data_IF_504992071023
#
_entry.id   IF_504992071023
#
_cell.length_a   1.000
_cell.length_b   1.000
_cell.length_c   1.000
_cell.angle_alpha   90.00
_cell.angle_beta   90.00
_cell.angle_gamma   90.00
#
_symmetry.space_group_name_H-M   'P 1'
#
loop_
_entity.id
_entity.type
_entity.pdbx_description
1 polymer ?
#
# COMPACT_ATOMS: atom_id res chain seq x y z
N UNK A 1 1.71 -37.45 7.00
CA UNK A 1 2.22 -36.75 8.04
C UNK A 1 1.80 -36.03 8.13
N UNK A 2 0.91 -35.23 9.46
CA UNK A 2 -0.12 -34.95 9.60
C UNK A 2 -0.46 -33.03 9.41
N UNK A 3 -0.87 -32.40 8.68
CA UNK A 3 -1.27 -30.98 8.93
C UNK A 3 -2.26 -31.09 10.36
N UNK A 4 -2.03 -31.28 11.06
CA UNK A 4 -2.70 -30.32 12.33
C UNK A 4 -1.47 -30.58 13.46
N UNK A 5 -0.95 -29.21 13.51
CA UNK A 5 -0.58 -28.24 14.74
C UNK A 5 0.40 -26.98 14.46
N UNK A 6 -0.61 -26.58 14.59
CA UNK A 6 -0.01 -24.79 14.46
C UNK A 6 -1.02 -24.29 13.99
N UNK A 7 -2.74 -24.43 14.46
CA UNK A 7 -3.68 -23.34 14.27
C UNK A 7 -2.77 -22.42 15.76
N UNK A 8 -2.34 -21.22 15.67
CA UNK A 8 -2.10 -19.96 16.16
C UNK A 8 -3.87 -20.00 16.63
N UNK A 9 -4.62 -19.48 17.22
CA UNK A 9 -5.60 -19.06 17.22
C UNK A 9 -5.86 -17.70 16.81
N UNK A 10 -6.24 -17.55 15.67
CA UNK A 10 -6.05 -16.16 14.87
C UNK A 10 -7.12 -15.21 15.63
N UNK A 11 -6.96 -14.47 16.49
CA UNK A 11 -7.58 -13.44 17.06
C UNK A 11 -7.79 -12.63 16.05
N UNK A 12 -9.44 -11.71 16.16
CA UNK A 12 -10.23 -11.18 15.19
C UNK A 12 -9.77 -10.17 15.75
N UNK A 13 -9.46 -9.19 15.54
CA UNK A 13 -8.53 -7.68 15.31
C UNK A 13 -10.17 -7.36 14.93
N UNK A 14 -10.04 -5.87 16.51
CA UNK A 14 -10.80 -4.69 16.21
C UNK A 14 -10.10 -3.75 15.12
N UNK A 15 -10.94 -2.69 14.67
CA UNK A 15 -10.30 -2.03 13.62
C UNK A 15 -9.52 -0.94 14.61
N UNK A 16 -8.47 -0.09 14.00
CA UNK A 16 -7.50 0.87 15.37
C UNK A 16 -8.84 2.04 15.09
N UNK A 17 -8.44 2.34 13.54
CA UNK A 17 -10.22 3.76 13.57
C UNK A 17 -10.72 3.00 12.85
N UNK A 18 -12.25 3.20 12.42
CA UNK A 18 -13.12 3.28 11.47
C UNK A 18 -13.83 4.47 11.12
N UNK A 19 -14.30 5.03 10.04
CA UNK A 19 -15.20 6.07 9.27
C UNK A 19 -15.76 5.74 8.43
N UNK A 20 -17.32 6.48 8.24
CA UNK A 20 -17.45 7.09 9.72
C UNK A 20 -17.86 6.38 10.95
N UNK A 21 -17.12 7.24 12.05
CA UNK A 21 -17.78 6.70 13.43
C UNK A 21 -19.24 7.51 13.58
N UNK A 22 -20.40 6.99 13.72
CA UNK A 22 -21.35 7.17 13.94
C UNK A 22 -21.00 8.41 15.47
N UNK A 23 -22.04 9.28 15.21
CA UNK A 23 -21.95 10.44 16.34
C UNK A 23 -21.02 11.66 16.54
N UNK A 24 -19.50 11.16 15.49
CA UNK A 24 -18.26 11.64 15.48
C UNK A 24 -18.36 12.82 14.50
N UNK A 25 -18.46 11.80 12.96
CA UNK A 25 -18.23 12.04 11.93
C UNK A 25 -19.77 12.80 11.11
N UNK A 26 -19.56 13.74 10.17
CA UNK A 26 -20.47 14.45 9.53
C UNK A 26 -20.99 13.02 8.29
N UNK A 27 -21.71 12.34 8.41
CA UNK A 27 -21.98 11.44 7.74
C UNK A 27 -22.85 11.87 6.58
N UNK A 28 -22.69 13.03 6.22
CA UNK A 28 -22.88 13.20 4.95
C UNK A 28 -21.38 13.48 4.04
N UNK A 29 -20.18 13.81 4.23
CA UNK A 29 -19.43 13.84 3.89
C UNK A 29 -18.24 12.53 3.57
N UNK A 30 -18.91 11.36 3.87
CA UNK A 30 -18.41 10.17 4.28
C UNK A 30 -19.69 9.35 3.18
N UNK A 31 -20.73 9.98 2.56
CA UNK A 31 -21.31 9.12 1.78
C UNK A 31 -21.24 8.55 0.92
N UNK A 32 -21.73 6.86 1.39
CA UNK A 32 -21.51 5.78 0.69
C UNK A 32 -19.88 5.08 0.48
N UNK A 33 -19.17 6.23 1.19
CA UNK A 33 -17.77 5.84 1.34
C UNK A 33 -17.72 5.36 3.09
N UNK A 34 -16.76 4.03 3.57
CA UNK A 34 -16.70 3.84 4.46
C UNK A 34 -15.07 3.12 4.43
N UNK A 35 -14.44 3.22 5.84
CA UNK A 35 -13.12 2.51 6.01
C UNK A 35 -12.54 2.13 7.10
N UNK A 36 -12.08 0.95 7.41
CA UNK A 36 -11.18 0.25 8.44
C UNK A 36 -10.05 0.90 8.41
N UNK A 37 -9.09 0.87 9.56
CA UNK A 37 -7.96 0.78 10.01
C UNK A 37 -7.12 -0.64 10.63
N UNK A 38 -6.40 -1.16 10.36
CA UNK A 38 -5.98 -1.99 10.87
C UNK A 38 -4.79 -2.37 11.45
N UNK A 39 -4.22 -2.94 12.24
CA UNK A 39 -2.68 -3.49 12.59
C UNK A 39 -2.50 -5.08 11.64
N UNK A 40 -1.66 -5.16 10.70
CA UNK A 40 -1.11 -6.77 10.17
C UNK A 40 -0.21 -7.14 11.34
N UNK A 41 0.19 -8.38 11.13
CA UNK A 41 1.14 -9.24 11.67
C UNK A 41 2.27 -8.62 12.22
N UNK A 42 3.20 -8.04 11.42
CA UNK A 42 4.28 -7.07 11.59
C UNK A 42 3.96 -5.04 12.46
N UNK A 43 2.39 -4.71 12.85
CA UNK A 43 1.88 -3.80 13.08
C UNK A 43 2.20 -2.64 12.06
N UNK A 44 2.04 -3.20 11.01
CA UNK A 44 2.11 -1.99 9.50
C UNK A 44 0.34 -1.70 9.46
N UNK A 45 0.54 -0.41 8.84
CA UNK A 45 -1.09 0.22 9.18
C UNK A 45 -1.73 -0.76 7.75
N UNK A 46 -3.00 -1.28 8.13
CA UNK A 46 -3.58 -1.80 6.99
C UNK A 46 -5.18 -0.98 6.40
N UNK A 47 -5.20 -0.62 5.90
CA UNK A 47 -6.66 0.05 5.15
C UNK A 47 -7.54 -0.86 4.39
N UNK A 48 -8.68 -0.66 4.66
CA UNK A 48 -9.24 -1.40 3.89
C UNK A 48 -10.58 -0.59 3.43
N UNK A 49 -10.93 -0.01 2.49
CA UNK A 49 -12.38 1.34 2.26
C UNK A 49 -13.00 0.41 0.94
N UNK A 50 -14.72 0.78 1.64
CA UNK A 50 -15.29 0.50 0.39
C UNK A 50 -15.81 1.91 0.19
N UNK A 51 -15.81 2.18 -1.42
CA UNK A 51 -16.46 2.94 -1.82
C UNK A 51 -17.78 2.34 -2.68
N UNK A 52 -18.79 2.33 -1.90
CA UNK A 52 -20.48 1.77 -2.54
C UNK A 52 -20.93 2.35 -3.26
N UNK A 53 -20.53 3.44 -3.84
CA UNK A 53 -21.16 4.52 -5.03
C UNK A 53 -20.50 3.59 -6.02
N UNK A 54 -19.71 3.14 -6.33
CA UNK A 54 -19.07 2.61 -7.12
C UNK A 54 -18.68 1.07 -6.89
N UNK A 55 -19.05 0.73 -5.55
CA UNK A 55 -19.10 -0.95 -5.22
C UNK A 55 -17.65 -1.18 -5.43
N UNK A 56 -16.41 -0.75 -5.34
CA UNK A 56 -15.38 -0.52 -5.15
C UNK A 56 -14.33 -0.87 -4.28
N UNK A 57 -13.66 -1.94 -3.58
CA UNK A 57 -12.95 -2.47 -2.17
C UNK A 57 -12.04 -2.51 -2.66
N UNK A 58 -10.96 -1.44 -1.96
CA UNK A 58 -9.50 -1.68 -2.00
C UNK A 58 -8.55 -1.72 -0.21
N UNK A 59 -7.65 -2.34 -0.53
CA UNK A 59 -6.62 -2.73 0.77
C UNK A 59 -5.23 -1.97 0.43
N UNK A 60 -4.90 -1.53 1.56
CA UNK A 60 -3.67 -0.54 0.95
C UNK A 60 -2.69 -1.10 2.43
N UNK A 61 -1.84 -1.65 2.50
CA UNK A 61 -0.50 -1.52 3.26
C UNK A 61 0.15 -0.49 3.13
N UNK A 62 0.47 0.07 4.73
CA UNK A 62 1.20 1.38 4.46
C UNK A 62 2.73 0.20 4.92
N UNK A 63 3.11 -0.16 3.98
CA UNK A 63 4.88 -0.87 3.96
C UNK A 63 5.90 -0.18 3.08
N UNK A 64 6.73 -1.05 2.67
CA UNK A 64 7.91 -0.51 1.74
C UNK A 64 7.25 -0.14 0.19
N UNK A 65 6.04 -0.73 -0.09
CA UNK A 65 5.66 -0.74 -1.56
C UNK A 65 4.71 -0.25 -1.46
N UNK A 66 3.71 0.62 -0.46
CA UNK A 66 2.33 0.89 -0.60
C UNK A 66 1.53 -0.49 -0.57
N UNK A 67 1.77 -1.46 -1.15
CA UNK A 67 1.06 -2.46 -1.48
C UNK A 67 -0.26 -2.24 -1.48
N UNK A 68 -1.23 -2.46 -2.81
CA UNK A 68 -2.38 -1.73 -2.91
C UNK A 68 -3.24 -2.96 -3.65
N UNK A 69 -4.19 -3.96 -2.93
CA UNK A 69 -5.03 -4.94 -4.38
C UNK A 69 -6.70 -4.01 -4.19
N UNK A 70 -7.04 -4.21 -5.14
CA UNK A 70 -8.76 -3.54 -5.05
C UNK A 70 -9.07 -5.13 -6.25
N UNK A 71 -10.85 -4.75 -6.16
CA UNK A 71 -11.76 -4.88 -6.99
C UNK A 71 -12.53 -4.26 -6.84
N UNK A 72 -13.69 -4.57 -7.79
CA UNK A 72 -15.31 -3.77 -8.16
C UNK A 72 -16.35 -5.15 -8.53
N UNK A 73 -17.23 -4.68 -7.60
CA UNK A 73 -18.30 -5.40 -7.60
C UNK A 73 -19.98 -5.37 -8.01
N UNK A 74 -20.00 -6.07 -8.93
CA UNK A 74 -21.52 -5.34 -9.82
C UNK A 74 -22.55 -6.34 -9.84
N UNK A 75 -23.72 -6.15 -9.49
CA UNK A 75 -25.17 -6.56 -9.84
C UNK A 75 -25.02 -7.44 -11.26
N UNK A 76 -26.00 -8.68 -11.14
CA UNK A 76 -26.05 -9.27 -12.63
C UNK A 76 -26.38 -7.95 -13.43
N UNK A 77 -27.26 -6.78 -13.25
CA UNK A 77 -27.64 -5.37 -14.24
C UNK A 77 -26.32 -4.57 -14.33
N UNK A 78 -25.19 -4.66 -13.98
CA UNK A 78 -23.69 -3.94 -14.07
C UNK A 78 -23.70 -2.77 -13.24
N UNK A 79 -25.13 -2.68 -12.10
CA UNK A 79 -24.41 -1.27 -11.20
C UNK A 79 -23.85 -2.16 -9.98
N UNK A 80 -23.42 -0.98 -9.25
CA UNK A 80 -22.73 -0.88 -8.22
C UNK A 80 -23.51 -2.05 -7.07
N UNK A 81 -22.90 -2.81 -6.46
CA UNK A 81 -23.29 -4.00 -5.62
C UNK A 81 -23.11 -3.09 -4.38
N UNK A 82 -24.21 -3.36 -3.61
CA UNK A 82 -24.64 -3.00 -2.18
C UNK A 82 -24.28 -4.07 -1.40
N UNK A 83 -22.50 -3.04 -1.08
CA UNK A 83 -21.44 -3.87 -0.16
C UNK A 83 -21.24 -3.76 0.76
N UNK A 84 -21.55 -4.96 1.79
CA UNK A 84 -21.09 -4.71 3.62
C UNK A 84 -20.02 -5.77 3.90
N UNK A 85 -19.85 -5.13 5.69
CA UNK A 85 -18.79 -5.76 6.29
C UNK A 85 -19.90 -6.96 7.36
N UNK A 86 -19.28 -8.39 6.80
CA UNK A 86 -19.91 -8.90 7.88
C UNK A 86 -19.65 -9.39 8.73
N UNK A 87 -18.21 -9.19 8.88
CA UNK A 87 -17.75 -9.09 10.50
C UNK A 87 -17.37 -7.77 10.85
N UNK A 88 -16.72 -7.37 11.80
CA UNK A 88 -16.77 -5.93 12.49
C UNK A 88 -15.28 -5.84 12.51
N UNK A 89 -14.17 -6.94 12.57
CA UNK A 89 -12.90 -7.09 13.06
C UNK A 89 -12.15 -7.62 11.32
N UNK A 90 -11.03 -7.87 11.64
CA UNK A 90 -10.21 -8.79 10.38
C UNK A 90 -9.32 -9.56 11.28
N UNK A 91 -8.66 -10.83 10.48
CA UNK A 91 -7.74 -11.83 11.32
C UNK A 91 -6.44 -11.58 10.54
N UNK A 92 -5.38 -10.77 11.07
CA UNK A 92 -4.27 -11.02 10.56
C UNK A 92 -3.39 -12.39 11.11
N UNK A 93 -2.67 -12.47 10.06
CA UNK A 93 -1.86 -13.89 10.17
C UNK A 93 -0.84 -13.87 9.15
N UNK A 94 0.37 -14.69 9.24
CA UNK A 94 1.66 -14.50 8.69
C UNK A 94 1.68 -16.17 7.80
N UNK A 95 2.37 -16.57 6.92
CA UNK A 95 2.38 -17.57 5.81
C UNK A 95 4.09 -17.61 5.10
N UNK A 96 5.36 -17.46 6.38
CA UNK A 96 6.58 -17.32 5.69
C UNK A 96 6.56 -15.66 5.63
N UNK A 97 6.92 -14.98 4.36
CA UNK A 97 7.35 -13.53 4.80
C UNK A 97 5.94 -13.02 4.28
N UNK A 98 5.09 -13.52 4.13
CA UNK A 98 3.85 -13.41 3.57
C UNK A 98 3.29 -12.34 4.83
N UNK A 99 2.49 -11.38 4.52
CA UNK A 99 1.79 -10.71 5.70
C UNK A 99 0.37 -10.92 5.30
N UNK A 100 -0.57 -11.69 6.02
CA UNK A 100 -2.10 -12.05 5.29
C UNK A 100 -2.94 -10.96 6.30
N UNK A 101 -3.84 -10.81 6.06
CA UNK A 101 -5.12 -10.56 6.30
C UNK A 101 -6.58 -10.80 5.88
N UNK A 102 -7.56 -11.63 6.50
CA UNK A 102 -8.99 -12.10 6.24
C UNK A 102 -10.20 -11.39 7.12
N UNK A 103 -10.75 -11.18 5.92
CA UNK A 103 -11.92 -10.64 6.93
C UNK A 103 -13.09 -10.94 5.93
N UNK A 104 -14.79 -10.80 6.20
CA UNK A 104 -15.93 -11.08 5.56
C UNK A 104 -16.74 -9.98 5.14
N UNK A 105 -16.84 -10.34 3.92
CA UNK A 105 -18.40 -9.47 3.02
C UNK A 105 -19.56 -9.95 2.78
N UNK A 106 -20.92 -9.39 2.83
CA UNK A 106 -21.73 -9.43 2.02
C UNK A 106 -22.58 -8.46 1.24
N UNK A 107 -22.56 -9.11 0.12
CA UNK A 107 -23.66 -8.14 -0.63
C UNK A 107 -25.13 -8.35 -0.91
N UNK A 108 -25.89 -7.24 -0.62
CA UNK A 108 -27.35 -7.60 -0.25
C UNK A 108 -28.16 -8.07 -1.96
N UNK A 109 -27.59 -8.66 -2.67
CA UNK A 109 -27.81 -9.11 -4.15
C UNK A 109 -27.89 -10.24 -3.96
N UNK A 110 -28.59 -11.21 -4.67
CA UNK A 110 -28.52 -12.69 -4.64
C UNK A 110 -27.48 -13.06 -5.96
N UNK A 111 -27.20 -12.41 -6.58
CA UNK A 111 -26.07 -12.35 -7.65
C UNK A 111 -25.31 -11.36 -7.92
N UNK A 112 -24.03 -11.18 -7.92
CA UNK A 112 -22.88 -10.69 -7.94
C UNK A 112 -21.41 -10.95 -9.05
N UNK A 113 -21.10 -10.26 -9.93
CA UNK A 113 -20.03 -10.36 -10.28
C UNK A 113 -18.67 -9.52 -9.81
N UNK A 114 -17.75 -10.06 -9.50
CA UNK A 114 -16.82 -9.13 -9.15
C UNK A 114 -15.63 -9.03 -10.10
N UNK A 115 -14.89 -8.16 -10.50
CA UNK A 115 -13.82 -8.19 -11.12
C UNK A 115 -13.00 -6.48 -11.25
N UNK A 116 -12.55 -6.20 -12.24
CA UNK A 116 -11.47 -5.57 -12.23
C UNK A 116 -10.32 -5.51 -11.33
N UNK A 117 -9.98 -6.44 -10.59
CA UNK A 117 -8.74 -7.19 -10.17
C UNK A 117 -7.67 -6.26 -10.16
N UNK A 118 -7.38 -5.64 -9.10
CA UNK A 118 -5.72 -4.84 -9.60
C UNK A 118 -4.59 -4.92 -8.49
N UNK A 119 -3.63 -5.42 -8.50
CA UNK A 119 -2.55 -5.67 -7.62
C UNK A 119 -1.74 -4.49 -8.24
N UNK A 120 -1.18 -4.02 -6.79
CA UNK A 120 0.12 -2.92 -7.37
C UNK A 120 0.48 -2.44 -6.11
N UNK A 121 0.54 -1.14 -6.45
CA UNK A 121 0.69 0.35 -5.47
C UNK A 121 -0.44 1.15 -5.42
N UNK A 122 -0.42 1.37 -3.91
CA UNK A 122 -1.64 2.54 -3.95
C UNK A 122 -1.67 3.80 -4.84
N UNK A 123 -0.41 4.18 -5.64
CA UNK A 123 -0.57 4.90 -7.16
C UNK A 123 -0.92 4.58 -7.93
N UNK A 124 -0.73 2.72 -8.68
CA UNK A 124 -1.35 2.81 -9.44
C UNK A 124 -3.20 2.37 -9.23
N UNK A 125 -3.43 2.41 -8.54
CA UNK A 125 -4.53 2.29 -7.83
C UNK A 125 -5.53 3.61 -7.94
N UNK A 126 -4.75 4.58 -7.53
CA UNK A 126 -5.15 5.98 -7.86
C UNK A 126 -4.60 6.21 -9.68
N UNK A 127 -4.18 5.83 -9.94
CA UNK A 127 -4.34 6.27 -11.51
C UNK A 127 -5.53 5.18 -11.81
N UNK A 128 -5.65 4.33 -12.10
CA UNK A 128 -6.51 3.52 -11.89
C UNK A 128 -8.27 3.87 -12.59
N UNK A 129 -8.11 4.63 -10.54
CA UNK A 129 -9.57 5.42 -10.33
C UNK A 129 -9.90 6.75 -10.79
N UNK A 130 -8.46 7.37 -10.91
CA UNK A 130 -8.90 8.96 -11.68
C UNK A 130 -9.09 8.38 -13.21
N UNK A 131 -8.58 7.42 -13.82
CA UNK A 131 -9.06 7.14 -15.00
C UNK A 131 -10.42 6.46 -15.56
N UNK A 132 -11.03 6.39 -14.74
CA UNK A 132 -12.33 5.25 -14.35
C UNK A 132 -12.59 4.27 -15.00
N UNK A 133 -10.90 3.39 -14.87
CA UNK A 133 -10.96 1.93 -15.20
C UNK A 133 -11.85 1.02 -14.51
N UNK A 134 -12.05 1.22 -13.23
CA UNK A 134 -12.66 0.71 -12.49
C UNK A 134 -13.97 0.05 -12.71
N UNK A 135 -14.53 1.47 -13.75
CA UNK A 135 -16.42 1.47 -14.06
C UNK A 135 -16.00 0.85 -15.77
N UNK A 136 -15.14 0.47 -16.31
CA UNK A 136 -14.81 -0.21 -17.30
C UNK A 136 -15.63 -1.85 -17.38
N UNK A 137 -16.57 -2.26 -18.51
CA UNK A 137 -16.52 -4.13 -18.48
C UNK A 137 -15.68 -4.84 -17.57
N UNK A 138 -15.78 -5.79 -17.37
CA UNK A 138 -15.11 -6.44 -16.54
C UNK A 138 -14.02 -7.65 -17.39
N UNK A 139 -14.65 -7.45 -18.62
CA UNK A 139 -13.59 -8.04 -20.13
C UNK A 139 -12.97 -6.61 -20.70
N UNK A 140 -12.77 -6.03 -20.29
CA UNK A 140 -12.15 -5.14 -20.97
C UNK A 140 -10.45 -5.49 -20.66
N UNK A 141 -9.36 -4.91 -21.37
CA UNK A 141 -7.89 -5.29 -21.18
C UNK A 141 -7.61 -4.84 -19.99
N UNK A 142 -7.10 -5.43 -19.61
CA UNK A 142 -5.60 -5.43 -17.88
C UNK A 142 -5.49 -4.54 -17.75
N UNK A 143 -5.34 -3.32 -16.85
CA UNK A 143 -5.01 -2.07 -16.53
C UNK A 143 -3.09 -2.21 -16.75
N UNK A 144 -2.32 -1.72 -17.43
CA UNK A 144 -0.75 -1.77 -17.35
C UNK A 144 -0.38 0.38 -17.73
N UNK A 145 0.30 0.67 -16.56
CA UNK A 145 1.04 2.01 -17.26
C UNK A 145 1.73 1.57 -18.68
N UNK A 146 1.29 2.79 -18.94
CA UNK A 146 2.20 3.35 -20.64
C UNK A 146 3.93 3.21 -20.47
N UNK A 147 4.06 3.67 -19.22
CA UNK A 147 5.79 3.67 -18.83
C UNK A 147 6.12 2.28 -18.88
N UNK A 148 5.55 1.72 -17.89
CA UNK A 148 5.74 0.22 -18.18
C UNK A 148 5.43 -0.51 -19.89
N UNK A 149 4.55 -0.83 -20.08
CA UNK A 149 4.94 -0.70 -21.83
C UNK A 149 5.78 -0.43 -22.34
N UNK A 150 6.24 0.96 -22.38
CA UNK A 150 6.90 1.37 -23.54
C UNK A 150 8.49 0.70 -22.84
N UNK A 151 8.51 0.05 -21.38
CA UNK A 151 9.62 -0.59 -21.11
C UNK A 151 10.18 -1.71 -21.50
N UNK A 152 8.55 -2.35 -21.69
CA UNK A 152 9.05 -3.63 -22.23
C UNK A 152 9.07 -3.60 -24.04
N UNK A 153 9.05 -2.64 -24.42
CA UNK A 153 9.25 -2.82 -26.05
C UNK A 153 10.48 -2.01 -26.18
N UNK A 154 10.60 -1.27 -25.47
CA UNK A 154 12.35 -0.87 -25.45
C UNK A 154 13.45 -2.44 -24.81
N UNK A 155 12.89 -2.75 -23.95
CA UNK A 155 13.66 -4.13 -23.69
C UNK A 155 13.84 -5.10 -25.12
N UNK A 156 12.64 -5.17 -25.63
CA UNK A 156 12.50 -6.03 -26.60
C UNK A 156 13.56 -6.00 -28.15
N UNK A 157 13.75 -4.49 -28.18
CA UNK A 157 14.55 -4.17 -29.10
C UNK A 157 15.56 -3.78 -28.97
N UNK A 158 16.04 -3.98 -27.54
CA UNK A 158 17.92 -4.25 -27.67
C UNK A 158 18.58 -5.33 -28.74
N UNK A 159 19.80 -5.77 -28.53
CA UNK A 159 20.53 -6.65 -29.07
C UNK A 159 20.44 -7.72 -27.99
N UNK A 160 20.75 -9.14 -28.38
CA UNK A 160 20.21 -9.97 -27.78
C UNK A 160 21.32 -10.13 -26.57
N UNK A 161 22.14 -10.22 -26.47
CA UNK A 161 23.03 -9.71 -24.97
C UNK A 161 22.94 -9.19 -23.99
N UNK A 162 22.38 -7.72 -24.35
CA UNK A 162 22.23 -6.66 -24.03
C UNK A 162 20.96 -6.65 -23.02
N UNK A 163 19.88 -7.65 -23.73
CA UNK A 163 18.41 -8.15 -23.78
C UNK A 163 18.86 -8.72 -22.38
N UNK A 164 19.29 -10.02 -22.75
CA UNK A 164 19.62 -11.02 -21.34
C UNK A 164 20.53 -10.80 -20.24
N UNK A 165 21.19 -9.67 -20.27
CA UNK A 165 21.89 -8.83 -19.06
C UNK A 165 20.79 -8.42 -18.32
N UNK A 166 19.94 -7.45 -18.83
CA UNK A 166 18.60 -6.62 -18.28
C UNK A 166 17.99 -7.63 -17.72
N UNK A 167 17.07 -8.53 -18.91
CA UNK A 167 15.98 -9.75 -18.03
C UNK A 167 16.57 -10.28 -16.93
N UNK A 168 17.78 -10.67 -16.58
CA UNK A 168 18.57 -11.13 -15.90
C UNK A 168 18.74 -10.46 -14.12
N UNK A 169 18.49 -9.04 -14.85
CA UNK A 169 18.35 -8.23 -13.25
C UNK A 169 17.00 -7.78 -13.17
N UNK A 170 16.02 -8.13 -13.90
CA UNK A 170 14.86 -8.04 -13.83
C UNK A 170 13.73 -9.84 -13.17
N UNK A 171 15.24 -10.65 -13.24
CA UNK A 171 14.94 -12.08 -12.64
C UNK A 171 14.06 -12.83 -13.36
N UNK A 172 13.90 -12.63 -15.00
CA UNK A 172 13.11 -12.65 -15.91
C UNK A 172 14.18 -13.13 -17.31
N UNK A 173 13.59 -14.20 -17.73
CA UNK A 173 14.22 -15.25 -18.86
C UNK A 173 14.32 -14.54 -20.59
N UNK A 174 12.67 -13.42 -20.56
CA UNK A 174 12.52 -13.07 -21.97
C UNK A 174 11.39 -12.07 -21.05
N UNK A 175 11.14 -11.18 -22.11
CA UNK A 175 10.26 -9.95 -22.14
C UNK A 175 8.96 -10.40 -21.94
N UNK A 176 8.61 -11.41 -22.64
CA UNK A 176 7.24 -12.20 -22.08
C UNK A 176 6.51 -12.17 -20.92
N UNK A 177 7.74 -13.02 -20.24
CA UNK A 177 7.41 -12.90 -18.52
C UNK A 177 7.48 -11.80 -17.75
N UNK A 178 7.63 -10.40 -18.28
CA UNK A 178 7.93 -9.45 -17.61
C UNK A 178 6.18 -8.95 -18.38
N UNK A 179 5.92 -8.80 -19.03
CA UNK A 179 4.22 -9.16 -19.79
C UNK A 179 3.26 -9.83 -18.67
N UNK A 180 3.85 -11.16 -18.38
CA UNK A 180 2.97 -11.48 -17.60
C UNK A 180 2.80 -10.99 -16.94
N UNK A 181 3.62 -10.68 -15.24
CA UNK A 181 4.06 -10.32 -14.36
C UNK A 181 2.79 -8.87 -13.91
N UNK A 182 2.61 -7.81 -14.86
CA UNK A 182 1.91 -7.27 -14.97
C UNK A 182 0.22 -7.48 -14.92
N UNK A 183 0.30 -8.53 -15.18
CA UNK A 183 -1.59 -9.32 -14.92
C UNK A 183 -1.68 -10.06 -13.89
N UNK A 184 -2.79 -10.46 -13.27
CA UNK A 184 -2.85 -11.44 -12.32
C UNK A 184 -2.94 -12.80 -13.01
N UNK A 185 -2.29 -14.14 -12.26
CA UNK A 185 -2.82 -14.96 -12.60
C UNK A 185 -3.81 -15.36 -11.83
N UNK A 186 -4.60 -16.35 -12.71
CA UNK A 186 -5.73 -16.70 -11.38
C UNK A 186 -6.05 -18.27 -11.37
N UNK A 187 -6.15 -18.68 -10.18
CA UNK A 187 -6.64 -19.81 -9.84
C UNK A 187 -7.46 -20.31 -9.42
N UNK A 188 -8.69 -21.02 -9.37
CA UNK A 188 -9.57 -21.75 -8.83
C UNK A 188 -9.61 -23.61 -8.10
N UNK A 189 -9.78 -22.99 -6.78
CA UNK A 189 -9.68 -24.71 -5.99
C UNK A 189 -11.15 -24.59 -5.87
N UNK A 190 -11.24 -25.96 -5.64
CA UNK A 190 -12.88 -26.13 -5.15
C UNK A 190 -12.93 -27.49 -4.49
N UNK A 191 -13.41 -27.75 -3.72
CA UNK A 191 -13.52 -28.66 -2.48
C UNK A 191 -15.52 -28.67 -2.39
N UNK A 192 -15.82 -29.59 -1.26
CA UNK A 192 -17.51 -29.97 -1.15
C UNK A 192 -17.33 -28.74 -0.08
N UNK A 193 -16.39 -28.58 0.66
CA UNK A 193 -16.87 -27.08 1.74
C UNK A 193 -15.95 -25.97 1.53
N UNK A 194 -15.27 -25.97 0.50
CA UNK A 194 -14.61 -24.57 0.02
C UNK A 194 -14.44 -23.89 -0.94
N UNK A 195 -15.07 -23.00 -1.54
CA UNK A 195 -14.39 -22.63 -3.00
C UNK A 195 -13.84 -21.34 -2.83
N UNK A 196 -12.62 -21.44 -3.62
CA UNK A 196 -11.77 -20.18 -3.59
C UNK A 196 -10.98 -19.62 -5.25
N UNK A 197 -11.04 -18.58 -5.46
CA UNK A 197 -10.46 -17.84 -6.39
C UNK A 197 -9.16 -17.09 -5.89
N UNK A 198 -7.88 -17.21 -6.53
CA UNK A 198 -6.30 -16.88 -6.24
C UNK A 198 -6.01 -16.16 -6.75
N UNK A 199 -6.01 -15.05 -6.95
CA UNK A 199 -5.19 -14.19 -7.92
C UNK A 199 -3.89 -13.49 -7.73
N UNK A 200 -2.84 -13.91 -8.22
CA UNK A 200 -1.67 -13.98 -7.60
C UNK A 200 -0.71 -12.60 -8.47
N UNK A 201 0.01 -11.95 -8.28
CA UNK A 201 0.65 -11.15 -8.96
C UNK A 201 2.14 -10.54 -8.61
N UNK A 202 3.33 -11.17 -9.25
CA UNK A 202 4.90 -10.89 -9.09
C UNK A 202 4.93 -9.97 -8.59
N UNK A 203 6.15 -9.07 -8.15
CA UNK A 203 6.40 -7.82 -8.84
C UNK A 203 7.39 -7.60 -9.80
N UNK A 204 7.05 -6.39 -10.50
CA UNK A 204 8.01 -6.32 -11.74
C UNK A 204 9.15 -7.43 -11.92
N UNK A 205 10.04 -7.21 -10.54
CA UNK A 205 11.28 -7.91 -10.54
C UNK A 205 11.51 -9.51 -10.08
N UNK A 206 10.16 -9.85 -9.94
CA UNK A 206 10.23 -10.90 -9.16
C UNK A 206 10.10 -11.56 -7.85
N UNK A 207 10.92 -10.64 -7.27
CA UNK A 207 11.07 -10.49 -5.92
C UNK A 207 10.04 -10.89 -4.69
N UNK A 208 8.81 -10.10 -4.90
CA UNK A 208 8.05 -9.97 -4.17
C UNK A 208 6.67 -10.42 -4.89
N UNK A 209 5.28 -10.81 -3.81
CA UNK A 209 4.38 -11.00 -4.59
C UNK A 209 2.90 -10.56 -3.52
N UNK A 210 1.62 -9.99 -4.52
CA UNK A 210 0.98 -10.07 -4.21
C UNK A 210 -0.02 -10.88 -4.36
N UNK A 211 -1.28 -11.26 -3.37
CA UNK A 211 -2.43 -12.13 -4.18
C UNK A 211 -3.66 -11.21 -2.91
N UNK A 212 -4.62 -12.16 -3.84
CA UNK A 212 -6.28 -11.49 -3.27
C UNK A 212 -7.14 -13.18 -3.76
N UNK A 213 -7.77 -13.73 -2.53
CA UNK A 213 -8.60 -14.90 -2.63
C UNK A 213 -9.60 -14.57 -2.01
N UNK A 214 -10.75 -14.81 -3.08
CA UNK A 214 -12.40 -14.19 -2.78
C UNK A 214 -12.64 -16.32 -2.47
N UNK A 215 -12.94 -16.52 -1.33
CA UNK A 215 -13.27 -17.56 -1.00
C UNK A 215 -15.22 -17.47 0.09
N UNK A 216 -15.58 -18.75 -0.50
CA UNK A 216 -17.13 -18.91 -0.25
C UNK A 216 -17.01 -19.98 -0.09
N UNK A 217 -18.24 -20.66 0.79
CA UNK A 217 -19.11 -21.71 1.21
C UNK A 217 -19.69 -22.36 0.19
N UNK A 218 -19.51 -23.37 -0.64
CA UNK A 218 -20.64 -23.84 -1.82
C UNK A 218 -21.65 -24.68 -1.41
N UNK A 219 -22.18 -24.98 -0.13
CA UNK A 219 -23.59 -24.76 0.36
C UNK A 219 -24.16 -23.73 0.48
N UNK A 220 -23.54 -22.55 0.31
CA UNK A 220 -24.39 -21.25 0.69
C UNK A 220 -24.16 -20.57 -0.94
N UNK A 221 -23.41 -20.61 -1.04
CA UNK A 221 -23.02 -19.52 -2.74
C UNK A 221 -22.37 -20.36 -3.85
N UNK A 222 -22.88 -20.28 -5.22
CA UNK A 222 -22.45 -21.09 -6.30
C UNK A 222 -21.23 -20.08 -6.85
N UNK A 223 -20.50 -20.38 -6.93
CA UNK A 223 -19.12 -19.76 -7.79
C UNK A 223 -18.63 -20.11 -8.83
N UNK A 224 -18.39 -19.29 -9.74
CA UNK A 224 -17.83 -19.52 -11.01
C UNK A 224 -17.13 -18.11 -11.44
N UNK A 225 -16.05 -18.79 -12.84
CA UNK A 225 -14.75 -17.81 -12.85
C UNK A 225 -15.11 -17.62 -14.60
N UNK A 226 -14.90 -16.63 -14.89
CA UNK A 226 -14.82 -15.90 -16.40
C UNK A 226 -13.64 -15.34 -16.53
N UNK A 227 -13.16 -15.36 -17.22
CA UNK A 227 -11.38 -14.84 -17.61
C UNK A 227 -11.14 -14.22 -16.09
N UNK A 228 -11.30 -12.99 -15.88
CA UNK A 228 -10.56 -12.27 -14.72
C UNK A 228 -11.90 -12.00 -13.90
N UNK A 229 -13.08 -12.91 -14.45
CA UNK A 229 -14.33 -12.02 -13.53
C UNK A 229 -14.93 -13.50 -12.91
N UNK A 230 -15.37 -13.50 -11.16
CA UNK A 230 -16.51 -14.04 -10.59
C UNK A 230 -17.62 -13.82 -11.17
N UNK A 231 -18.50 -14.74 -11.06
CA UNK A 231 -19.77 -14.84 -10.60
C UNK A 231 -20.17 -15.80 -9.14
N UNK A 232 -20.69 -14.84 -8.47
CA UNK A 232 -21.22 -15.66 -7.06
C UNK A 232 -22.45 -15.32 -7.05
N UNK A 233 -23.72 -16.33 -6.89
CA UNK A 233 -24.51 -16.23 -6.59
C UNK A 233 -25.59 -17.13 -5.31
N UNK A 234 -26.10 -16.36 -4.77
CA UNK A 234 -26.57 -17.27 -3.67
C UNK A 234 -27.69 -18.45 -4.17
N UNK A 235 -27.55 -19.10 -3.06
CA UNK A 235 -28.35 -20.56 -3.83
C UNK A 235 -29.74 -20.54 -2.89
N UNK A 236 -30.05 -19.95 -1.77
CA UNK A 236 -30.91 -19.26 -1.04
C UNK A 236 -31.11 -18.27 -0.87
N UNK A 237 -31.96 -16.69 -0.48
CA UNK A 237 -32.16 -15.84 -0.15
C UNK A 237 -31.17 -14.94 -0.99
N UNK A 238 -31.29 -13.24 -0.84
CA UNK A 238 -31.06 -12.31 -1.69
C UNK A 238 -29.62 -11.65 -0.73
N UNK A 239 -28.69 -12.86 -0.30
CA UNK A 239 -26.87 -12.31 0.10
C UNK A 239 -26.38 -13.37 -0.02
N UNK A 240 -25.43 -12.74 -0.90
CA UNK A 240 -23.75 -13.20 -0.91
C UNK A 240 -22.96 -13.20 -0.31
N UNK A 241 -22.76 -13.82 0.94
CA UNK A 241 -21.50 -13.91 1.85
C UNK A 241 -20.51 -14.08 0.89
N UNK A 242 -19.02 -13.79 1.42
CA UNK A 242 -17.67 -14.61 1.06
C UNK A 242 -16.98 -13.33 1.52
N UNK A 243 -15.34 -14.44 2.07
CA UNK A 243 -14.40 -14.23 3.08
C UNK A 243 -13.33 -13.09 1.51
N UNK A 244 -13.13 -12.33 2.15
CA UNK A 244 -11.81 -12.17 1.21
C UNK A 244 -10.42 -11.96 2.31
N UNK A 245 -9.18 -12.67 1.37
CA UNK A 245 -8.16 -12.96 1.85
C UNK A 245 -7.01 -12.11 1.43
N UNK A 246 -6.34 -11.42 1.48
CA UNK A 246 -5.40 -10.62 1.36
C UNK A 246 -3.99 -10.99 1.52
N UNK A 247 -2.70 -10.76 0.98
CA UNK A 247 -1.61 -10.88 1.33
C UNK A 247 -0.28 -10.08 0.38
N UNK A 248 0.81 -10.06 0.96
CA UNK A 248 1.65 -9.23 0.53
C UNK A 248 3.02 -9.92 1.18
N UNK A 249 3.88 -9.66 0.13
CA UNK A 249 5.29 -10.57 0.45
C UNK A 249 6.48 -9.04 0.70
N UNK A 250 5.89 -8.01 0.43
CA UNK A 250 7.05 -6.65 0.53
C UNK A 250 7.05 -6.45 1.88
N UNK A 251 8.63 -5.64 1.64
CA UNK A 251 8.86 -4.98 2.83
C UNK A 251 8.19 -4.30 3.92
N UNK A 252 7.85 -5.10 5.10
CA UNK A 252 7.58 -4.17 6.47
C UNK A 252 8.10 -3.17 6.71
N UNK A 253 7.53 -2.30 7.48
CA UNK A 253 7.91 -0.81 7.85
C UNK A 253 7.95 -1.30 9.72
N UNK A 254 8.77 -0.27 10.23
CA UNK A 254 8.89 -0.84 11.91
C UNK A 254 8.43 0.58 12.37
N UNK A 255 6.85 0.54 12.32
CA UNK A 255 5.79 1.33 13.18
C UNK A 255 6.68 1.86 14.63
N UNK A 256 6.55 3.25 14.49
CA UNK A 256 6.59 3.93 16.23
C UNK A 256 5.49 3.65 16.85
N UNK A 257 5.90 3.41 18.55
CA UNK A 257 4.52 3.28 19.37
C UNK A 257 4.59 4.64 19.92
N UNK A 258 3.42 4.86 20.50
CA UNK A 258 2.99 5.96 21.05
C UNK A 258 4.13 6.65 21.83
N UNK A 259 4.59 5.98 22.79
CA UNK A 259 5.97 6.96 23.27
C UNK A 259 7.12 7.17 22.79
N UNK A 260 7.64 6.70 21.34
CA UNK A 260 8.38 6.74 20.43
C UNK A 260 7.93 8.05 19.82
N UNK A 261 6.59 8.32 19.60
CA UNK A 261 6.28 9.94 18.91
C UNK A 261 5.60 10.92 20.24
N UNK A 262 5.33 10.72 21.07
CA UNK A 262 4.81 11.95 21.99
C UNK A 262 5.65 12.15 23.25
N UNK A 263 5.42 12.96 23.45
CA UNK A 263 6.40 13.83 24.88
C UNK A 263 5.38 12.73 25.98
N UNK A 264 5.98 12.49 27.02
CA UNK A 264 5.47 12.18 28.56
C UNK A 264 4.29 13.07 28.91
N UNK A 265 4.87 14.77 28.81
CA UNK A 265 3.56 15.22 29.07
C UNK A 265 2.65 15.27 28.53
N UNK A 266 2.57 15.64 26.77
CA UNK A 266 0.99 15.06 26.34
C UNK A 266 0.56 13.79 26.72
N UNK A 267 1.34 12.92 26.48
CA UNK A 267 0.71 11.53 27.10
C UNK A 267 -0.03 12.10 28.30
N UNK A 268 0.20 12.33 29.31
CA UNK A 268 -0.21 12.36 30.50
C UNK A 268 -1.76 13.22 30.48
N UNK A 269 -1.15 14.48 29.78
CA UNK A 269 -2.30 15.46 29.67
C UNK A 269 -3.65 14.59 28.54
N UNK A 270 -3.16 13.61 27.94
CA UNK A 270 -4.54 12.56 27.07
C UNK A 270 -4.73 12.18 27.89
N UNK A 271 -4.08 11.33 28.65
CA UNK A 271 -4.65 10.25 30.02
C UNK A 271 -5.64 10.93 30.36
N UNK A 272 -5.11 11.91 31.02
CA UNK A 272 -6.14 13.34 31.92
C UNK A 272 -7.80 13.33 31.52
N UNK A 273 -7.37 13.98 29.91
CA UNK A 273 -8.35 14.29 29.29
C UNK A 273 -9.79 13.58 28.96
N UNK A 274 -9.21 12.29 28.57
CA UNK A 274 -10.05 11.28 28.52
C UNK A 274 -10.48 10.36 29.67
N UNK A 275 -9.86 11.14 31.17
CA UNK A 275 -10.35 10.28 32.54
C UNK A 275 -11.73 11.34 33.17
N UNK A 276 -11.72 12.64 32.52
CA UNK A 276 -12.23 13.54 32.69
C UNK A 276 -13.48 13.49 31.71
N UNK A 277 -13.59 12.94 30.93
CA UNK A 277 -14.38 12.81 29.82
C UNK A 277 -14.89 11.99 28.72
N UNK A 278 -15.03 10.32 29.00
CA UNK A 278 -14.75 9.15 28.59
C UNK A 278 -16.04 9.22 27.57
N UNK A 279 -17.17 10.02 27.02
CA UNK A 279 -18.13 9.80 26.65
C UNK A 279 -17.58 9.39 24.79
N UNK A 280 -18.08 8.82 24.14
CA UNK A 280 -18.00 9.18 22.77
C UNK A 280 -18.32 10.74 22.45
N UNK A 281 -17.87 10.76 21.09
CA UNK A 281 -17.89 12.37 20.70
C UNK A 281 -17.35 13.35 21.40
N UNK A 282 -17.00 13.40 22.62
CA UNK A 282 -16.09 14.15 23.59
C UNK A 282 -15.10 14.71 22.65
N UNK A 283 -14.60 15.49 23.27
CA UNK A 283 -13.61 16.46 22.76
C UNK A 283 -12.13 15.46 23.26
N UNK A 284 -11.98 14.81 24.20
CA UNK A 284 -10.95 13.85 24.47
C UNK A 284 -11.19 12.91 23.37
N UNK A 285 -12.35 12.36 23.77
CA UNK A 285 -12.06 11.16 22.39
C UNK A 285 -11.72 11.54 20.76
N UNK A 286 -11.82 12.41 20.47
CA UNK A 286 -12.15 13.01 19.18
C UNK A 286 -10.30 13.10 19.25
N UNK A 287 -9.91 13.84 20.39
CA UNK A 287 -8.19 13.86 20.38
C UNK A 287 -7.58 12.54 20.70
N UNK A 288 -8.17 11.58 21.50
CA UNK A 288 -7.53 10.25 21.17
C UNK A 288 -7.48 9.70 19.55
N UNK A 289 -8.70 10.25 19.34
CA UNK A 289 -9.22 9.53 17.69
C UNK A 289 -7.86 10.08 16.52
N UNK A 290 -7.10 11.14 16.84
CA UNK A 290 -5.99 11.93 16.22
C UNK A 290 -4.92 11.30 16.14
N UNK A 291 -4.77 11.21 17.68
CA UNK A 291 -3.66 10.36 18.49
C UNK A 291 -3.07 9.03 17.67
N UNK A 292 -4.16 8.28 17.30
CA UNK A 292 -4.22 7.12 17.21
C UNK A 292 -4.33 7.11 15.31
N UNK A 293 -4.86 8.57 14.63
CA UNK A 293 -4.16 8.50 13.29
C UNK A 293 -2.73 9.37 13.36
N UNK A 294 -2.08 9.66 14.11
CA UNK A 294 -0.55 9.82 14.11
C UNK A 294 0.28 8.35 14.21
N UNK A 295 0.06 7.48 15.12
CA UNK A 295 0.36 6.19 15.15
C UNK A 295 0.40 5.66 14.06
N UNK A 296 -0.92 5.44 13.15
CA UNK A 296 -0.90 4.85 11.82
C UNK A 296 -0.47 5.29 10.99
N UNK A 297 0.41 6.57 11.06
CA UNK A 297 1.08 7.09 9.71
C UNK A 297 2.56 6.90 10.20
N UNK A 298 3.22 6.81 11.55
CA UNK A 298 4.44 6.94 12.11
C UNK A 298 5.14 5.64 11.81
N UNK A 299 6.67 5.56 11.48
CA UNK A 299 7.04 4.24 11.67
C UNK A 299 8.41 5.05 11.12
N UNK A 300 9.86 3.95 11.67
CA UNK A 300 11.27 4.50 11.87
C UNK A 300 11.80 5.02 10.07
N UNK A 301 11.07 3.97 9.24
CA UNK A 301 11.09 4.36 8.45
C UNK A 301 10.91 5.58 7.25
N UNK A 302 9.35 5.79 7.78
CA UNK A 302 9.19 6.96 6.79
C UNK A 302 7.81 7.22 7.76
N UNK A 303 7.35 8.45 7.25
CA UNK A 303 6.36 9.24 8.17
C UNK A 303 5.43 9.61 7.01
N UNK A 304 3.78 9.47 6.80
CA UNK A 304 2.99 9.66 5.78
C UNK A 304 2.73 10.82 5.89
N UNK A 305 1.81 11.16 4.92
CA UNK A 305 0.88 12.35 5.24
C UNK A 305 -0.29 11.97 5.29
N UNK A 306 -1.00 10.66 4.58
CA UNK A 306 -2.50 10.32 5.40
C UNK A 306 -2.71 9.32 3.91
N UNK A 307 -3.57 8.64 4.38
CA UNK A 307 -3.87 6.94 4.00
C UNK A 307 -5.62 7.46 3.46
N UNK A 308 -5.87 6.97 1.82
CA UNK A 308 -4.76 6.38 1.52
C UNK A 308 -4.00 6.78 0.49
N UNK A 309 -4.66 8.59 -0.22
CA UNK A 309 -3.93 8.74 -0.97
C UNK A 309 -2.50 9.40 -1.45
N UNK A 310 -1.59 9.62 0.07
CA UNK A 310 -0.28 9.69 0.40
C UNK A 310 0.35 9.21 0.78
N UNK A 311 0.47 7.40 1.13
CA UNK A 311 1.04 6.67 1.62
C UNK A 311 2.36 7.07 1.78
N UNK A 312 3.05 7.94 1.29
CA UNK A 312 4.67 7.83 1.67
C UNK A 312 4.94 9.50 1.76
N UNK A 313 6.44 9.94 1.86
CA UNK A 313 6.92 10.81 2.59
C UNK A 313 6.25 12.03 1.66
N UNK A 314 5.71 13.83 1.99
CA UNK A 314 5.64 14.25 1.66
C UNK A 314 6.29 16.18 2.15
N UNK A 315 7.28 16.59 1.88
CA UNK A 315 8.65 17.07 1.97
C UNK A 315 7.85 18.44 2.92
N UNK A 316 6.96 19.11 2.24
CA UNK A 316 6.14 20.58 2.66
C UNK A 316 5.64 19.90 4.14
N UNK A 317 4.11 19.16 3.63
CA UNK A 317 3.42 18.71 4.53
C UNK A 317 3.93 18.47 6.23
N UNK A 318 5.02 17.31 5.68
CA UNK A 318 5.65 16.83 6.96
C UNK A 318 6.74 17.90 8.14
N UNK A 319 7.56 18.99 7.06
CA UNK A 319 7.95 20.10 7.62
C UNK A 319 6.97 21.17 8.67
N UNK A 320 6.23 21.14 7.97
CA UNK A 320 5.11 22.19 8.31
C UNK A 320 4.39 21.46 9.85
N UNK A 321 4.16 20.01 9.54
CA UNK A 321 3.42 19.17 10.70
C UNK A 321 4.75 19.23 12.08
N UNK A 322 6.09 19.13 11.83
CA UNK A 322 7.27 19.28 12.61
C UNK A 322 6.92 20.31 13.33
N UNK A 323 6.80 21.31 12.82
CA UNK A 323 6.95 22.84 13.34
C UNK A 323 5.20 23.09 14.23
N UNK A 324 4.26 22.39 13.79
CA UNK A 324 3.32 22.52 14.40
C UNK A 324 3.23 21.50 15.95
N UNK A 325 3.59 20.33 15.62
CA UNK A 325 3.63 19.10 16.77
C UNK A 325 4.67 19.24 17.81
N UNK A 326 5.61 20.28 17.54
CA UNK A 326 7.14 20.76 18.45
C UNK A 326 6.42 20.42 20.15
N UNK A 327 5.51 21.34 20.16
CA UNK A 327 4.93 21.06 21.78
C UNK A 327 4.43 19.68 22.49
N UNK A 328 4.37 18.59 21.26
CA UNK A 328 3.73 17.57 21.56
C UNK A 328 4.40 16.11 20.99
N UNK A 329 4.92 16.45 20.19
CA UNK A 329 6.08 15.72 19.61
C UNK A 329 7.38 15.27 20.61
N UNK A 330 7.82 14.30 20.06
CA UNK A 330 9.45 14.17 21.06
C UNK A 330 10.28 14.83 19.75
N UNK A 331 12.02 15.20 20.46
CA UNK A 331 12.70 15.40 19.72
C UNK A 331 12.94 15.03 18.16
N UNK A 332 12.70 13.23 18.76
CA UNK A 332 13.23 12.70 17.79
C UNK A 332 12.79 12.43 16.17
N UNK A 333 11.44 12.83 16.73
CA UNK A 333 10.25 13.08 15.35
C UNK A 333 10.47 14.09 14.43
N UNK A 334 11.14 15.61 15.19
CA UNK A 334 11.53 16.23 14.73
C UNK A 334 12.66 16.32 13.71
N UNK A 335 13.73 15.52 14.64
CA UNK A 335 15.03 14.96 13.88
C UNK A 335 14.37 14.40 12.49
N UNK A 336 13.70 13.40 12.74
CA UNK A 336 13.55 12.55 12.01
C UNK A 336 13.11 12.98 10.46
N UNK A 337 12.07 14.52 10.63
CA UNK A 337 11.48 15.05 9.79
C UNK A 337 12.48 15.22 8.74
N UNK A 338 13.61 16.34 9.72
CA UNK A 338 14.50 17.16 9.11
C UNK A 338 15.56 16.27 8.16
N UNK A 339 15.48 15.30 8.88
CA UNK A 339 16.94 14.12 8.53
C UNK A 339 16.61 13.73 6.96
N UNK A 340 15.30 13.14 7.05
CA UNK A 340 14.43 12.58 5.36
C UNK A 340 14.08 13.63 4.67
N UNK A 341 13.97 15.13 5.35
CA UNK A 341 14.24 15.83 4.11
C UNK A 341 15.42 16.40 3.37
N UNK A 342 16.95 16.32 4.26
CA UNK A 342 17.93 16.22 4.19
C UNK A 342 18.68 15.35 3.39
N UNK A 343 18.28 14.20 3.36
CA UNK A 343 18.26 13.01 3.04
C UNK A 343 17.91 13.06 1.37
N UNK A 344 17.19 13.62 0.79
CA UNK A 344 16.40 13.67 -0.28
C UNK A 344 16.91 15.07 -0.58
N UNK A 345 18.35 15.87 -0.63
CA UNK A 345 18.43 16.82 -1.25
C UNK A 345 19.11 16.57 -2.49
N UNK A 346 18.71 17.08 -4.05
CA UNK A 346 20.01 16.97 -4.97
C UNK A 346 21.45 17.79 -4.56
N UNK A 347 21.98 17.16 -5.37
CA UNK A 347 23.00 17.73 -5.93
C UNK A 347 23.45 19.07 -6.02
N UNK A 348 21.55 19.33 -6.53
CA UNK A 348 21.61 21.29 -6.86
C UNK A 348 20.97 21.96 -5.62
N UNK A 349 20.84 21.39 -4.58
CA UNK A 349 20.47 21.74 -3.78
C UNK A 349 18.14 21.62 -3.54
N UNK A 350 18.17 21.35 -4.22
CA UNK A 350 16.46 21.09 -4.31
C UNK A 350 15.73 19.32 -3.96
N UNK A 351 14.90 20.11 -2.93
CA UNK A 351 14.43 18.78 -2.11
C UNK A 351 13.27 18.18 -3.22
N UNK A 352 12.69 16.95 -2.87
CA UNK A 352 12.42 15.94 -3.08
C UNK A 352 10.54 16.54 -2.65
N UNK A 353 9.70 17.12 -3.52
CA UNK A 353 8.73 17.25 -2.80
C UNK A 353 7.17 15.85 -2.93
N UNK A 354 7.54 14.68 -3.32
CA UNK A 354 7.04 13.11 -2.54
C UNK A 354 7.89 12.70 -3.11
N UNK A 355 8.04 11.23 -1.87
CA UNK A 355 9.28 10.14 -2.08
C UNK A 355 8.64 9.02 -3.34
N UNK A 356 8.65 8.78 -4.51
CA UNK A 356 8.32 7.98 -5.15
C UNK A 356 8.81 6.33 -4.44
N UNK A 357 7.73 5.57 -4.17
CA UNK A 357 7.72 4.33 -3.63
C UNK A 357 7.05 3.09 -4.78
N UNK A 358 7.35 1.87 -4.75
CA UNK A 358 6.35 0.93 -4.94
C UNK A 358 6.41 1.37 -6.95
N UNK A 359 5.10 1.32 -7.27
CA UNK A 359 4.71 1.38 -8.39
C UNK A 359 5.01 2.58 -8.88
N UNK A 360 5.40 4.03 -8.22
CA UNK A 360 5.47 5.37 -8.64
C UNK A 360 7.32 5.31 -9.05
N UNK A 361 8.11 4.55 -7.92
CA UNK A 361 9.12 4.66 -8.55
C UNK A 361 9.45 3.42 -9.72
N UNK A 362 8.78 2.51 -10.01
CA UNK A 362 8.82 1.73 -11.08
C UNK A 362 8.31 2.62 -11.77
N UNK A 363 7.60 3.19 -12.36
CA UNK A 363 6.73 4.27 -13.32
C UNK A 363 7.95 5.25 -13.83
N UNK A 364 8.49 5.81 -13.18
CA UNK A 364 9.69 6.69 -12.74
C UNK A 364 10.82 6.26 -13.80
N UNK A 365 11.31 5.06 -13.29
CA UNK A 365 12.61 3.97 -13.20
C UNK A 365 12.33 4.01 -14.67
N UNK A 366 11.24 3.26 -15.15
CA UNK A 366 10.81 2.79 -16.54
C UNK A 366 10.72 3.97 -17.25
N UNK A 367 10.43 5.43 -17.51
CA UNK A 367 10.43 6.34 -18.38
C UNK A 367 11.86 6.77 -18.28
N UNK A 368 13.23 7.10 -17.17
CA UNK A 368 14.30 6.75 -17.12
C UNK A 368 14.82 5.98 -18.27
N UNK A 369 14.74 4.82 -17.73
CA UNK A 369 15.19 3.66 -18.85
C UNK A 369 14.98 3.56 -20.75
N UNK A 370 13.62 4.26 -20.26
CA UNK A 370 13.31 4.46 -21.95
C UNK A 370 14.25 5.69 -22.53
N UNK A 371 13.91 6.59 -21.92
CA UNK A 371 15.28 7.85 -22.24
C UNK A 371 16.49 7.42 -22.52
N UNK A 372 17.20 6.76 -21.90
CA UNK A 372 18.81 5.94 -21.80
C UNK A 372 18.53 5.39 -23.28
N UNK A 373 17.79 4.39 -23.63
CA UNK A 373 17.78 3.28 -24.29
C UNK A 373 18.09 4.35 -26.17
N UNK A 374 16.80 4.72 -25.32
CA UNK A 374 16.31 5.98 -26.50
C UNK A 374 17.67 6.86 -27.45
N UNK A 375 18.29 7.41 -26.04
CA UNK A 375 19.48 8.19 -26.21
C UNK A 375 21.15 7.70 -26.84
N UNK A 376 20.85 5.99 -26.39
CA UNK A 376 22.24 5.64 -26.77
C UNK A 376 21.82 4.72 -27.94
N UNK A 377 20.43 4.72 -28.43
CA UNK A 377 20.11 4.27 -30.20
C UNK A 377 20.26 5.83 -30.77
N UNK A 378 20.42 6.98 -30.52
CA UNK A 378 20.61 8.05 -31.53
C UNK A 378 22.01 8.19 -31.57
N UNK A 379 22.90 8.30 -30.88
CA UNK A 379 24.34 8.35 -30.67
C UNK A 379 25.11 7.44 -32.03
N UNK A 380 25.87 8.87 -32.31
CA UNK A 380 26.90 8.15 -33.78
C UNK A 380 27.53 7.03 -33.16
N UNK A 381 28.07 6.36 -34.51
CA UNK A 381 28.88 5.09 -33.89
C UNK A 381 30.09 5.75 -34.08
N UNK A 382 30.75 6.23 -33.40
CA UNK A 382 32.07 7.10 -33.25
C UNK A 382 32.87 5.63 -32.77
N UNK A 383 33.46 5.27 -33.76
CA UNK A 383 34.70 3.69 -34.15
C UNK A 383 35.81 4.00 -33.02
N UNK A 384 35.67 4.36 -31.71
CA UNK A 384 36.95 4.83 -30.60
C UNK A 384 35.94 3.83 -29.73
N UNK A 385 36.98 2.88 -29.24
CA UNK A 385 36.04 1.63 -27.84
C UNK A 385 36.23 2.92 -26.45
N UNK A 386 35.33 3.87 -26.33
CA UNK A 386 34.98 4.27 -25.48
C UNK A 386 33.81 3.63 -24.65
N UNK A 387 33.75 2.98 -23.73
CA UNK A 387 32.61 2.14 -23.19
C UNK A 387 31.42 3.91 -22.89
N UNK A 388 30.07 3.69 -23.66
CA UNK A 388 29.13 4.47 -23.85
C UNK A 388 28.42 4.05 -22.18
N UNK A 389 27.70 5.12 -21.34
CA UNK A 389 27.47 4.70 -19.92
C UNK A 389 26.57 3.44 -20.36
N UNK A 390 26.53 2.20 -20.27
CA UNK A 390 25.39 1.22 -20.37
C UNK A 390 24.67 2.02 -19.28
N UNK A 391 22.82 1.87 -19.86
CA UNK A 391 21.89 2.22 -19.09
C UNK A 391 21.84 0.97 -17.98
N UNK A 392 21.97 0.93 -16.70
CA UNK A 392 21.96 0.15 -15.20
C UNK A 392 20.53 0.05 -15.23
N UNK A 393 19.86 -1.54 -15.47
CA UNK A 393 18.42 -1.49 -14.69
C UNK A 393 17.96 -1.19 -13.16
N UNK A 394 19.20 -1.30 -12.64
CA UNK A 394 19.34 -1.54 -10.96
C UNK A 394 18.90 -0.34 -10.32
N UNK A 395 17.97 0.74 -10.98
CA UNK A 395 17.04 1.68 -10.68
C UNK A 395 15.50 1.40 -10.67
N UNK A 396 15.42 0.62 -11.77
CA UNK A 396 14.27 -0.23 -12.07
C UNK A 396 14.02 -0.81 -10.87
N UNK A 397 14.90 -1.16 -10.50
CA UNK A 397 14.31 -2.90 -9.69
C UNK A 397 14.64 -3.05 -8.32
N UNK A 398 14.85 -1.38 -7.82
CA UNK A 398 14.91 -1.23 -6.31
C UNK A 398 14.16 -0.12 -5.66
N UNK A 399 12.86 0.16 -5.28
CA UNK A 399 11.76 0.89 -4.68
C UNK A 399 12.51 1.40 -2.92
N UNK A 400 12.98 0.28 -2.66
CA UNK A 400 13.25 0.15 -0.94
C UNK A 400 14.79 0.59 -0.59
N UNK A 401 15.78 0.97 -1.18
CA UNK A 401 17.04 0.56 -0.79
C UNK A 401 17.46 2.47 -0.36
N UNK A 402 16.99 3.25 -0.61
CA UNK A 402 17.11 4.41 0.07
C UNK A 402 16.44 4.62 1.60
N UNK A 403 15.68 3.71 1.79
CA UNK A 403 15.29 3.68 3.00
C UNK A 403 15.73 2.98 4.37
N UNK A 404 17.03 2.61 3.80
CA UNK A 404 17.82 1.73 4.68
C UNK A 404 19.06 2.36 4.95
N UNK A 405 19.44 3.40 4.57
CA UNK A 405 20.72 4.17 4.13
C UNK A 405 20.45 5.54 5.42
N UNK A 406 19.71 5.56 6.18
CA UNK A 406 20.25 5.91 7.33
C UNK A 406 20.92 5.58 8.35
N UNK A 407 22.33 6.06 8.63
CA UNK A 407 23.31 5.45 9.62
C UNK A 407 22.75 5.67 11.33
N UNK A 408 22.26 5.38 11.64
CA UNK A 408 22.02 5.29 13.25
C UNK A 408 23.34 4.42 13.60
N UNK A 409 24.62 5.32 13.21
CA UNK A 409 25.89 4.63 14.34
C UNK A 409 25.95 5.72 15.39
N UNK A 410 25.85 5.09 16.42
CA UNK A 410 25.89 5.66 17.72
C UNK A 410 27.14 5.32 18.15
N UNK A 411 27.90 6.84 17.38
CA UNK A 411 29.41 7.31 18.44
C UNK A 411 29.09 8.33 19.40
N UNK A 412 29.45 8.50 20.05
CA UNK A 412 29.08 9.68 21.37
C UNK A 412 30.62 10.57 20.48
N UNK A 413 29.78 11.51 20.02
CA UNK A 413 30.77 12.70 19.64
C UNK A 413 30.89 13.88 21.19
N UNK A 414 32.04 14.01 21.31
CA UNK A 414 31.44 14.61 22.75
C UNK A 414 31.53 16.24 22.12
N UNK A 415 30.54 17.22 22.79
CA UNK A 415 30.07 18.31 22.53
C UNK A 415 31.34 19.03 23.18
N UNK A 416 31.63 20.48 22.17
CA UNK A 416 32.81 21.00 22.87
C UNK A 416 31.65 22.21 23.59
N UNK A 417 32.11 22.56 25.02
CA UNK A 417 31.38 23.78 25.90
C UNK A 417 30.84 24.94 24.85
N UNK A 418 29.93 25.08 24.38
CA UNK A 418 29.55 26.28 23.81
C UNK A 418 29.25 27.68 25.58
N UNK A 419 29.57 28.31 24.84
CA UNK A 419 30.30 29.50 25.62
C UNK A 419 28.68 30.19 26.33
N UNK A 420 28.46 31.14 27.36
CA UNK A 420 27.53 31.69 28.44
C UNK A 420 26.71 32.23 26.86
N UNK A 421 25.00 32.13 27.55
CA UNK A 421 24.22 33.19 26.46
C UNK A 421 24.36 34.82 26.89
N UNK A 422 24.51 35.54 26.04
CA UNK A 422 23.62 36.88 26.24
C UNK A 422 22.79 36.88 26.56
N UNK A 423 22.01 37.73 27.96
CA UNK A 423 21.24 38.26 28.39
C UNK A 423 20.09 39.24 27.35
N UNK A 424 18.95 38.85 27.26
CA UNK A 424 17.98 39.61 27.13
C UNK A 424 16.99 40.54 28.37
N UNK A 425 17.23 41.73 28.47
CA UNK A 425 16.65 42.56 28.95
C UNK A 425 15.92 43.97 28.65
N UNK A 426 14.68 44.21 29.15
CA UNK A 426 13.78 43.54 28.81
C UNK A 426 12.68 43.99 28.02
#
# INVERSE_FOLDING_TARGET
MSALLLALCAQLAAPVLAFPEPGVDDSAAYQGYQTRLFRDAARNTFQVYLDRREARVVHLWADGENASIGFSARTASGRPAPLHWATDGSIPSTAGRARIMSYDLVASSPALSLGAFLLGSMRVERDFQAWGHHRRPFSAPPFVLDEVRALFDRLASLPDAVRAEHLRLLQASTVATLRDRVTPIVRVEGTRSLWKARFTQPSLDGRDTMTIEVQVDPARVSATRARSALTLRARRGSEVPFTIVVSTTGPALTPLDRREIFTPAFLAFLDEARSADPRPGSRAHRMERQVRGVELLSSRDKLMAGLPTYATYFGRDMLVSALMMRSIWRDEMSEFVVASALGKLSPTGQVSHEEALGGQAVREAASEYVGLVDASAAAPATGSGGLAPRPRPRRVARPSAHARELPHDRRRAAVPRARRPLAWRP
#
